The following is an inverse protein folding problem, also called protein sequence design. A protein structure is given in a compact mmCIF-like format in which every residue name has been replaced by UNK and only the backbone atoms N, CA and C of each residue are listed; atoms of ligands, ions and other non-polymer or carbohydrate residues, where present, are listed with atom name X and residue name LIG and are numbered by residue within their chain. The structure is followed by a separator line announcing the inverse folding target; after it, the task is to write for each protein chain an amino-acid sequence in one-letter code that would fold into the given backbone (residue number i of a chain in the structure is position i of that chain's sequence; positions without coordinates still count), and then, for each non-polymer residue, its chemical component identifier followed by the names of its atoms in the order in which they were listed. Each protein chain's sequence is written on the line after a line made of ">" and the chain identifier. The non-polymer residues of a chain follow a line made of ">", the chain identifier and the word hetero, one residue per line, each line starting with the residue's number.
data_IF_287494888293
#
_entry.id   IF_287494888293
#
_cell.length_a   1.000
_cell.length_b   1.000
_cell.length_c   1.000
_cell.angle_alpha   90.00
_cell.angle_beta   90.00
_cell.angle_gamma   90.00
#
_symmetry.space_group_name_H-M   'P 1'
#
loop_
_entity.id
_entity.type
_entity.pdbx_description
1 polymer ?
#
# COMPACT_ATOMS: atom_id res chain seq x y z
N UNK A 1 -29.05 1.48 -4.18
CA UNK A 1 -30.47 2.06 -3.35
C UNK A 1 -31.41 1.38 -2.80
N UNK A 2 -31.58 1.89 -1.51
CA UNK A 2 -32.43 1.72 -0.77
C UNK A 2 -33.79 2.32 -0.91
N UNK A 3 -34.88 2.01 -1.25
CA UNK A 3 -36.49 2.66 -1.81
C UNK A 3 -36.30 3.85 -1.57
N UNK A 4 -36.50 4.05 0.22
CA UNK A 4 -36.33 5.26 0.55
C UNK A 4 -35.80 6.47 -0.39
N UNK A 5 -34.63 6.48 -0.46
CA UNK A 5 -33.67 7.13 -1.21
C UNK A 5 -33.91 7.23 -2.72
N UNK A 6 -34.63 6.89 -3.33
CA UNK A 6 -35.12 6.76 -4.72
C UNK A 6 -36.49 7.88 -4.33
N UNK A 7 -36.89 7.45 -3.50
CA UNK A 7 -38.59 7.85 -2.95
C UNK A 7 -38.24 9.65 -3.02
N UNK A 8 -36.92 10.01 -1.86
CA UNK A 8 -37.13 11.32 -1.34
C UNK A 8 -36.51 12.08 -2.73
N UNK A 9 -35.66 11.45 -3.75
CA UNK A 9 -34.97 11.79 -5.11
C UNK A 9 -36.10 12.15 -6.24
N UNK A 10 -37.45 11.48 -5.77
CA UNK A 10 -38.20 11.70 -6.78
C UNK A 10 -39.45 12.74 -6.18
N UNK A 11 -39.33 13.74 -5.10
CA UNK A 11 -40.08 14.31 -4.28
C UNK A 11 -40.86 13.60 -3.64
N UNK A 12 -41.14 12.27 -3.77
CA UNK A 12 -42.60 11.51 -3.14
C UNK A 12 -42.60 11.77 -1.34
N UNK A 13 -41.65 11.78 -0.75
CA UNK A 13 -41.24 11.85 0.60
C UNK A 13 -40.53 13.17 1.12
N UNK A 14 -40.69 13.40 2.42
CA UNK A 14 -40.03 14.42 2.76
C UNK A 14 -38.39 14.36 2.91
N UNK A 15 -37.73 15.09 3.71
CA UNK A 15 -36.34 14.84 3.95
C UNK A 15 -36.66 14.07 5.15
N UNK A 16 -37.29 14.16 6.23
CA UNK A 16 -37.60 14.06 7.73
C UNK A 16 -37.97 12.96 7.20
N UNK A 17 -38.75 12.31 6.69
CA UNK A 17 -38.84 11.15 6.55
C UNK A 17 -38.13 10.15 5.78
N UNK A 18 -37.59 10.17 5.08
CA UNK A 18 -36.02 9.80 4.73
C UNK A 18 -35.14 9.49 5.62
N UNK A 19 -34.91 10.61 6.49
CA UNK A 19 -33.92 10.14 7.44
C UNK A 19 -34.12 9.48 8.73
N UNK A 20 -35.14 9.57 8.79
CA UNK A 20 -36.38 8.61 10.02
C UNK A 20 -35.83 7.60 9.76
N UNK A 21 -35.91 6.84 7.90
CA UNK A 21 -36.24 5.40 7.47
C UNK A 21 -34.80 4.95 7.57
N UNK A 22 -34.10 5.81 7.09
CA UNK A 22 -32.50 5.52 7.29
C UNK A 22 -31.89 5.20 8.50
N UNK A 23 -32.36 6.19 9.83
CA UNK A 23 -32.05 5.96 11.07
C UNK A 23 -32.23 4.56 11.62
N UNK A 24 -33.85 4.34 11.36
CA UNK A 24 -34.31 3.16 11.57
C UNK A 24 -33.82 1.61 11.16
N UNK A 25 -33.26 1.49 9.65
CA UNK A 25 -32.62 1.02 9.11
C UNK A 25 -30.94 0.48 9.39
N UNK A 26 -30.48 1.61 9.86
CA UNK A 26 -28.92 1.08 10.20
C UNK A 26 -29.65 0.82 11.87
N UNK A 27 -30.24 1.34 12.42
CA UNK A 27 -31.01 0.36 13.87
C UNK A 27 -31.00 -0.68 14.34
N UNK A 28 -31.90 -1.05 12.91
CA UNK A 28 -32.36 -2.91 13.05
C UNK A 28 -31.08 -3.56 12.37
N UNK A 29 -30.40 -3.00 11.60
CA UNK A 29 -29.07 -3.61 11.61
C UNK A 29 -27.97 -3.85 12.09
N UNK A 30 -27.74 -2.47 13.38
CA UNK A 30 -27.23 -2.85 14.29
C UNK A 30 -27.64 -3.44 15.50
N UNK A 31 -28.69 -3.72 15.77
CA UNK A 31 -29.51 -4.39 16.69
C UNK A 31 -29.36 -6.49 16.18
N UNK A 32 -30.04 -6.16 14.47
CA UNK A 32 -29.23 -7.66 14.14
C UNK A 32 -27.86 -8.15 14.28
N UNK A 33 -26.76 -7.14 13.78
CA UNK A 33 -25.61 -7.84 14.04
C UNK A 33 -25.25 -8.06 15.67
N UNK A 34 -25.87 -7.03 16.28
CA UNK A 34 -25.27 -7.58 17.79
C UNK A 34 -26.31 -8.69 18.59
N UNK A 35 -27.49 -9.01 18.14
CA UNK A 35 -28.45 -10.33 18.51
C UNK A 35 -27.28 -11.68 18.01
N UNK A 36 -27.02 -11.16 16.04
CA UNK A 36 -25.96 -12.27 15.86
C UNK A 36 -25.05 -12.65 16.75
N UNK A 37 -24.22 -12.00 17.32
CA UNK A 37 -22.89 -12.01 17.55
C UNK A 37 -23.32 -12.56 19.47
N UNK A 38 -24.22 -11.67 20.03
CA UNK A 38 -24.46 -12.08 21.38
C UNK A 38 -24.96 -13.55 21.42
N UNK A 39 -25.93 -14.23 19.89
CA UNK A 39 -26.25 -15.50 20.14
C UNK A 39 -24.52 -16.68 19.77
N UNK A 40 -24.27 -15.65 18.82
CA UNK A 40 -22.68 -16.47 18.88
C UNK A 40 -22.11 -16.54 19.76
N UNK A 41 -22.06 -15.86 21.02
CA UNK A 41 -21.59 -15.53 21.87
C UNK A 41 -21.75 -16.49 23.17
N UNK A 42 -23.23 -16.69 23.31
CA UNK A 42 -23.90 -17.90 23.91
C UNK A 42 -23.64 -19.10 23.87
N UNK A 43 -23.66 -19.25 22.64
CA UNK A 43 -23.35 -21.14 21.88
C UNK A 43 -22.07 -21.15 21.46
N UNK A 44 -21.12 -20.53 22.38
CA UNK A 44 -19.57 -20.61 21.70
C UNK A 44 -18.98 -22.03 23.25
N UNK A 45 -18.50 -22.34 22.46
CA UNK A 45 -18.06 -23.74 23.53
C UNK A 45 -16.55 -23.66 23.04
N UNK A 46 -15.29 -23.86 23.88
CA UNK A 46 -14.04 -24.33 23.85
C UNK A 46 -13.11 -23.61 22.85
N UNK A 47 -13.05 -24.11 21.29
CA UNK A 47 -12.36 -23.28 20.71
C UNK A 47 -12.80 -21.74 19.49
N UNK A 48 -14.22 -21.79 20.23
CA UNK A 48 -14.64 -21.10 19.49
C UNK A 48 -14.85 -19.55 20.55
N UNK A 49 -14.62 -19.71 21.02
CA UNK A 49 -14.31 -18.72 22.54
C UNK A 49 -13.06 -17.83 21.81
N UNK A 50 -11.91 -18.57 21.69
CA UNK A 50 -10.41 -17.64 21.30
C UNK A 50 -10.54 -17.33 20.35
N UNK A 51 -11.96 -17.62 19.12
CA UNK A 51 -12.44 -17.51 18.05
C UNK A 51 -13.31 -15.86 17.84
N UNK A 52 -13.64 -15.79 18.94
CA UNK A 52 -14.21 -14.27 19.83
C UNK A 52 -13.53 -13.41 20.19
N UNK A 53 -12.47 -14.09 20.73
CA UNK A 53 -11.58 -13.05 21.39
C UNK A 53 -10.27 -12.94 20.31
N UNK A 54 -10.25 -13.46 19.01
CA UNK A 54 -9.47 -12.64 17.93
C UNK A 54 -10.28 -11.58 17.35
N UNK A 55 -11.53 -11.96 17.11
CA UNK A 55 -12.09 -10.55 16.51
C UNK A 55 -12.21 -9.32 17.34
N UNK A 56 -12.64 -9.86 18.73
CA UNK A 56 -12.48 -8.27 19.74
C UNK A 56 -11.04 -7.94 19.65
N UNK A 57 -9.78 -8.75 20.11
CA UNK A 57 -8.91 -8.22 20.17
C UNK A 57 -8.20 -6.74 19.55
N UNK A 58 -8.26 -5.77 19.85
CA UNK A 58 -7.84 -4.88 19.40
C UNK A 58 -6.71 -4.77 18.76
N UNK A 59 -6.61 -5.03 17.60
CA UNK A 59 -5.65 -4.86 16.21
C UNK A 59 -4.23 -3.47 16.84
N UNK A 60 -3.74 -3.80 17.67
CA UNK A 60 -2.34 -3.02 17.74
C UNK A 60 -1.48 -2.82 16.33
N UNK A 61 -2.67 -1.84 15.48
CA UNK A 61 -1.70 -1.34 14.14
C UNK A 61 -0.73 -0.76 15.41
N UNK A 62 0.26 -0.93 14.87
CA UNK A 62 1.99 -0.36 15.77
C UNK A 62 1.50 0.94 14.59
N UNK A 63 1.35 2.00 14.97
CA UNK A 63 1.59 3.26 14.31
C UNK A 63 2.94 3.13 13.88
N UNK A 64 4.00 3.21 12.59
CA UNK A 64 5.60 3.56 12.34
C UNK A 64 5.32 5.04 12.94
N UNK A 65 6.60 4.92 13.66
CA UNK A 65 6.90 6.08 14.52
C UNK A 65 7.05 7.08 13.08
N UNK A 66 6.93 8.30 13.49
CA UNK A 66 7.53 9.63 12.70
C UNK A 66 8.90 9.64 12.24
N UNK A 67 9.60 9.39 11.42
CA UNK A 67 10.78 9.60 11.29
C UNK A 67 11.13 10.96 10.39
N UNK A 68 12.68 10.67 11.36
CA UNK A 68 13.25 12.18 10.88
C UNK A 68 14.42 12.18 10.10
N UNK A 69 14.97 12.81 8.53
CA UNK A 69 15.76 12.34 8.07
C UNK A 69 16.32 13.85 7.22
N UNK A 70 17.33 13.67 6.64
CA UNK A 70 17.91 14.78 6.02
C UNK A 70 17.59 14.40 4.98
N UNK A 71 17.16 15.70 4.18
CA UNK A 71 17.24 15.52 2.64
C UNK A 71 18.30 15.73 1.59
N UNK A 72 18.44 15.24 0.85
CA UNK A 72 19.61 15.75 -0.49
C UNK A 72 19.89 17.69 -0.42
N UNK A 73 18.98 18.17 -0.12
CA UNK A 73 19.06 19.79 0.34
C UNK A 73 19.69 19.65 1.72
N UNK A 74 20.33 18.75 2.19
CA UNK A 74 21.02 18.84 3.85
C UNK A 74 20.15 19.56 5.00
N UNK A 75 18.59 19.48 4.73
CA UNK A 75 17.60 20.14 5.40
C UNK A 75 17.08 19.02 6.21
N UNK A 76 16.38 19.43 7.36
CA UNK A 76 16.16 18.40 8.25
C UNK A 76 14.66 18.46 7.91
N UNK A 77 14.10 17.44 7.77
CA UNK A 77 12.58 16.84 7.66
C UNK A 77 12.20 15.62 8.13
N UNK A 78 10.76 15.78 8.53
CA UNK A 78 10.13 14.49 9.32
C UNK A 78 8.92 14.26 8.09
N UNK A 79 8.67 12.77 8.32
CA UNK A 79 8.02 11.75 7.84
C UNK A 79 6.48 11.51 8.80
N UNK A 80 5.39 11.66 8.71
CA UNK A 80 4.62 11.42 9.35
C UNK A 80 3.26 10.03 9.03
N UNK A 81 2.89 10.64 7.53
CA UNK A 81 2.24 9.89 7.08
C UNK A 81 3.39 8.62 6.35
N UNK A 82 2.24 7.02 5.56
CA UNK A 82 2.78 6.18 4.81
C UNK A 82 3.68 6.99 3.81
N UNK A 83 2.97 7.69 2.88
CA UNK A 83 3.42 8.07 1.58
C UNK A 83 4.94 8.86 1.63
N UNK A 84 4.88 9.81 2.99
CA UNK A 84 6.32 10.73 3.49
C UNK A 84 7.12 9.56 3.44
N UNK A 85 6.78 8.57 4.30
CA UNK A 85 7.43 7.75 4.63
C UNK A 85 8.74 7.20 3.90
N UNK A 86 7.74 6.59 2.82
CA UNK A 86 7.83 5.53 1.57
C UNK A 86 8.86 6.28 0.79
N UNK A 87 8.70 7.86 0.77
CA UNK A 87 9.44 9.14 0.18
C UNK A 87 10.47 9.34 0.39
N UNK A 88 10.75 9.60 1.97
CA UNK A 88 12.00 9.47 2.41
C UNK A 88 13.04 8.63 3.00
N UNK A 89 12.37 6.88 2.69
CA UNK A 89 13.41 6.67 2.36
C UNK A 89 14.03 5.95 0.67
N UNK A 90 12.97 6.39 0.07
CA UNK A 90 13.48 6.69 -1.76
C UNK A 90 14.62 7.63 -1.62
N UNK A 91 14.43 9.02 -1.22
CA UNK A 91 15.27 10.19 -0.91
C UNK A 91 16.55 10.15 -0.73
N UNK A 92 16.68 9.43 0.69
CA UNK A 92 17.60 9.56 1.07
C UNK A 92 18.95 8.23 0.86
N UNK A 93 17.97 6.97 0.44
CA UNK A 93 18.90 6.01 0.36
C UNK A 93 19.36 6.11 -1.21
N UNK A 94 18.62 6.43 -1.75
CA UNK A 94 19.05 6.86 -3.11
C UNK A 94 19.03 7.90 -3.75
N UNK A 95 19.80 8.67 -3.67
CA UNK A 95 20.05 10.38 -3.45
C UNK A 95 20.20 10.36 -5.54
N UNK A 96 19.51 11.35 -5.67
CA UNK A 96 20.31 11.68 -7.22
C UNK A 96 21.67 11.88 -7.48
N UNK A 97 21.98 11.24 -8.23
CA UNK A 97 23.44 11.23 -8.51
C UNK A 97 23.79 12.82 -8.97
N UNK A 98 24.99 13.45 -8.39
CA UNK A 98 25.44 14.70 -9.45
C UNK A 98 25.73 14.61 -10.56
N UNK A 99 24.93 15.85 -11.03
CA UNK A 99 24.77 15.71 -12.64
C UNK A 99 26.11 16.16 -13.31
N UNK A 100 26.61 15.13 -13.88
CA UNK A 100 27.88 14.67 -14.31
C UNK A 100 27.73 15.82 -15.49
N UNK A 101 28.99 16.37 -15.86
CA UNK A 101 28.75 16.98 -17.21
C UNK A 101 28.23 16.40 -18.06
N UNK A 102 27.73 17.16 -19.29
CA UNK A 102 26.86 16.46 -20.41
C UNK A 102 28.32 16.09 -21.17
N UNK A 103 28.31 14.85 -21.42
CA UNK A 103 29.77 14.53 -22.47
C UNK A 103 29.35 15.10 -23.70
N UNK A 104 30.55 15.93 -24.01
CA UNK A 104 31.33 16.61 -25.24
C UNK A 104 31.33 15.36 -26.13
N UNK A 105 30.51 14.91 -27.15
CA UNK A 105 30.36 14.03 -27.64
C UNK A 105 31.24 14.70 -28.91
N UNK A 106 31.27 15.89 -29.58
CA UNK A 106 32.44 16.47 -30.42
C UNK A 106 34.01 16.53 -30.05
N UNK A 107 34.23 16.07 -28.86
CA UNK A 107 35.44 16.09 -28.23
C UNK A 107 35.68 14.05 -28.33
N UNK A 108 34.81 13.45 -28.28
CA UNK A 108 34.79 12.33 -28.04
C UNK A 108 35.35 11.53 -29.30
N UNK A 109 37.10 11.05 -28.96
CA UNK A 109 37.36 10.18 -30.62
C UNK A 109 37.08 9.02 -30.20
N UNK A 110 36.60 8.54 -31.17
CA UNK A 110 36.42 6.81 -30.56
C UNK A 110 37.55 6.56 -30.11
N UNK A 111 38.72 5.95 -29.45
CA UNK A 111 39.17 5.28 -28.98
C UNK A 111 39.47 4.41 -29.89
N UNK A 112 41.24 4.07 -30.57
CA UNK A 112 41.42 2.90 -31.74
C UNK A 112 40.54 1.72 -31.68
N UNK A 113 40.14 1.37 -32.58
CA UNK A 113 39.46 -0.05 -32.53
C UNK A 113 39.25 -0.83 -31.03
N UNK A 114 37.95 -0.97 -30.16
CA UNK A 114 38.22 -1.86 -29.01
C UNK A 114 38.18 -2.90 -29.54
N UNK A 115 39.28 -3.80 -29.34
CA UNK A 115 39.56 -5.29 -29.66
C UNK A 115 38.33 -6.01 -28.52
N UNK A 116 37.16 -5.95 -29.34
CA UNK A 116 36.16 -7.17 -29.07
C UNK A 116 37.07 -8.67 -29.32
N UNK A 117 37.50 -9.40 -27.67
CA UNK A 117 37.99 -10.67 -28.07
C UNK A 117 37.17 -11.45 -28.67
N UNK A 118 37.17 -12.18 -29.90
CA UNK A 118 36.91 -13.07 -30.43
C UNK A 118 36.03 -14.06 -29.50
N UNK A 119 34.41 -14.07 -29.35
CA UNK A 119 33.66 -14.73 -28.59
C UNK A 119 33.66 -15.96 -28.90
N UNK A 120 33.98 -17.24 -27.99
CA UNK A 120 34.52 -18.66 -28.27
C UNK A 120 33.38 -19.19 -28.27
N UNK A 121 33.27 -20.38 -28.69
CA UNK A 121 31.56 -21.27 -28.74
C UNK A 121 32.16 -21.99 -27.52
N UNK A 122 32.64 -21.80 -26.66
CA UNK A 122 32.77 -22.68 -25.57
C UNK A 122 32.69 -21.94 -24.40
N UNK A 123 32.41 -20.06 -24.65
CA UNK A 123 32.10 -19.27 -23.89
C UNK A 123 30.62 -19.35 -23.81
N UNK A 124 30.28 -19.15 -25.09
CA UNK A 124 28.60 -19.26 -25.10
C UNK A 124 28.42 -20.33 -24.89
N UNK A 125 28.31 -21.75 -24.97
CA UNK A 125 27.95 -22.36 -24.46
C UNK A 125 28.08 -22.67 -23.01
N UNK A 126 29.26 -22.26 -22.38
CA UNK A 126 28.99 -22.18 -20.82
C UNK A 126 27.92 -20.92 -20.25
N UNK A 127 28.13 -19.71 -21.00
CA UNK A 127 27.14 -19.18 -20.46
C UNK A 127 25.16 -18.82 -20.66
N UNK A 128 25.09 -19.77 -21.43
CA UNK A 128 23.79 -20.39 -21.98
C UNK A 128 23.54 -21.51 -20.17
N UNK A 129 24.53 -22.49 -20.11
CA UNK A 129 23.97 -23.13 -18.96
C UNK A 129 24.49 -23.01 -17.60
N UNK A 130 25.37 -21.59 -17.57
CA UNK A 130 25.85 -21.00 -16.25
C UNK A 130 24.65 -20.70 -15.63
N UNK A 131 24.06 -19.64 -16.47
CA UNK A 131 22.65 -18.86 -16.22
C UNK A 131 21.26 -19.58 -16.13
N UNK A 132 21.15 -20.84 -16.67
CA UNK A 132 20.03 -21.92 -16.11
C UNK A 132 20.35 -22.52 -15.00
N UNK A 133 20.84 -22.39 -13.77
CA UNK A 133 20.11 -22.86 -12.28
C UNK A 133 19.18 -22.34 -12.00
N UNK A 134 18.03 -22.49 -12.21
CA UNK A 134 16.77 -22.42 -11.40
C UNK A 134 16.21 -23.54 -11.47
#
# INVERSE_FOLDING_TARGET
>A
MTRAFRDFKRDLISYEDYQTQRTEYFSAVKQAKAGCWNNFLEKAEGKEIFKAYKYTKNLKVEKTPILNYVDSDNESKSAVIFDEKCNAFISTLFRKSSEYPSINWSEHHESEKWEWHQITEIEIKRSVFSGSKV
#
